data_IF_382340063388
#
_entry.id   IF_382340063388
#
_cell.length_a   1.000
_cell.length_b   1.000
_cell.length_c   1.000
_cell.angle_alpha   90.00
_cell.angle_beta   90.00
_cell.angle_gamma   90.00
#
_symmetry.space_group_name_H-M   'P 1'
#
loop_
_entity.id
_entity.type
_entity.pdbx_description
1 polymer ?
#
# COMPACT_ATOMS: atom_id res chain seq x y z
N UNK A 1 -36.12 8.88 -20.69
CA UNK A 1 -35.53 8.12 -19.05
C UNK A 1 -34.53 9.16 -18.49
N UNK A 2 -34.65 9.55 -17.61
CA UNK A 2 -33.41 10.21 -16.67
C UNK A 2 -32.59 9.03 -16.23
N UNK A 3 -31.16 8.76 -16.50
CA UNK A 3 -30.31 7.92 -16.23
C UNK A 3 -30.02 8.79 -14.53
N UNK A 4 -30.98 7.98 -13.45
CA UNK A 4 -30.76 8.10 -12.41
C UNK A 4 -29.35 7.77 -12.14
N UNK A 5 -28.14 8.47 -11.97
CA UNK A 5 -26.60 8.17 -11.67
C UNK A 5 -26.76 8.31 -9.99
N UNK A 6 -26.89 6.71 -9.75
CA UNK A 6 -26.95 6.60 -8.19
C UNK A 6 -25.39 6.93 -7.93
N UNK A 7 -25.17 8.12 -6.76
CA UNK A 7 -23.57 8.48 -6.57
C UNK A 7 -23.74 8.21 -4.90
N UNK A 8 -22.16 7.79 -4.85
CA UNK A 8 -21.59 7.70 -3.90
C UNK A 8 -22.02 8.48 -2.40
N UNK A 9 -22.64 7.69 -1.16
CA UNK A 9 -23.10 9.37 -0.83
C UNK A 9 -21.76 10.16 0.24
N UNK A 10 -21.33 11.25 0.23
CA UNK A 10 -20.36 12.01 0.68
C UNK A 10 -20.30 12.30 2.23
N UNK A 11 -20.17 10.97 2.67
CA UNK A 11 -19.92 11.19 4.16
C UNK A 11 -18.25 11.37 4.97
N UNK A 12 -17.25 11.36 3.87
CA UNK A 12 -16.01 11.34 4.76
C UNK A 12 -15.44 12.80 5.21
N UNK A 13 -15.23 13.01 6.38
CA UNK A 13 -14.36 14.24 7.28
C UNK A 13 -13.06 14.60 6.53
N UNK A 14 -13.05 15.42 6.23
CA UNK A 14 -11.36 15.64 5.96
C UNK A 14 -9.93 14.74 6.65
N UNK A 15 -10.28 14.79 8.05
CA UNK A 15 -10.20 13.91 8.63
C UNK A 15 -9.77 12.92 8.19
N UNK A 16 -11.32 12.07 8.60
CA UNK A 16 -11.11 10.91 7.46
C UNK A 16 -9.92 10.36 6.65
N UNK A 17 -10.63 11.39 5.73
CA UNK A 17 -9.67 11.26 4.18
C UNK A 17 -8.09 11.31 4.47
N UNK A 18 -7.68 12.15 5.64
CA UNK A 18 -6.10 11.71 6.21
C UNK A 18 -6.04 10.71 6.56
N UNK A 19 -6.67 10.10 7.65
CA UNK A 19 -6.48 9.05 8.46
C UNK A 19 -6.57 7.42 7.22
N UNK A 20 -7.10 7.77 6.43
CA UNK A 20 -7.56 6.62 5.68
C UNK A 20 -6.36 6.49 4.64
N UNK A 21 -5.70 7.49 4.15
CA UNK A 21 -4.43 7.60 3.35
C UNK A 21 -3.19 7.36 4.00
N UNK A 22 -2.97 7.23 5.63
CA UNK A 22 -2.41 7.39 6.39
C UNK A 22 -2.40 5.46 6.63
N UNK A 23 -3.44 4.99 6.71
CA UNK A 23 -3.93 3.51 7.78
C UNK A 23 -3.64 2.46 6.07
N UNK A 24 -3.57 3.18 4.86
CA UNK A 24 -3.03 2.27 3.92
C UNK A 24 -2.46 1.99 3.69
N UNK A 25 -1.40 3.25 4.11
CA UNK A 25 0.26 3.15 4.07
C UNK A 25 1.03 2.25 4.57
N UNK A 26 0.22 1.81 6.29
CA UNK A 26 0.95 1.57 7.34
C UNK A 26 0.39 0.11 7.58
N UNK A 27 0.74 -0.85 6.89
CA UNK A 27 0.13 -2.38 6.86
C UNK A 27 0.96 -3.36 6.65
N UNK A 28 1.07 -4.96 6.19
CA UNK A 28 1.88 -5.80 6.27
C UNK A 28 3.44 -5.28 5.67
N UNK A 29 3.58 -4.63 4.67
CA UNK A 29 4.71 -4.16 4.08
C UNK A 29 5.87 -3.78 4.45
N UNK A 30 6.13 -3.02 5.98
CA UNK A 30 6.51 -2.12 7.19
C UNK A 30 6.33 -3.20 8.25
N UNK A 31 5.40 -4.23 8.61
CA UNK A 31 5.51 -4.74 9.90
C UNK A 31 6.03 -6.23 9.65
N UNK A 32 5.75 -7.08 7.99
CA UNK A 32 6.03 -8.02 8.09
C UNK A 32 6.95 -7.90 6.71
N UNK A 33 6.97 -7.01 6.09
CA UNK A 33 7.94 -6.74 4.90
C UNK A 33 9.52 -6.10 5.25
N UNK A 34 9.41 -5.58 6.84
CA UNK A 34 10.94 -5.28 7.32
C UNK A 34 11.67 -6.40 7.20
N UNK A 35 11.20 -7.62 7.84
CA UNK A 35 12.08 -8.73 7.80
C UNK A 35 12.56 -9.49 6.59
N UNK A 36 11.72 -9.14 5.54
CA UNK A 36 12.10 -9.70 4.16
C UNK A 36 13.25 -8.65 3.55
N UNK A 37 12.72 -7.56 3.69
CA UNK A 37 13.68 -6.34 3.37
C UNK A 37 15.37 -6.13 4.24
N UNK A 38 15.31 -6.17 5.47
CA UNK A 38 16.45 -6.81 6.27
C UNK A 38 17.13 -8.10 5.96
N UNK A 39 16.42 -9.00 5.92
CA UNK A 39 16.96 -10.55 5.28
C UNK A 39 17.91 -10.03 4.03
N UNK A 40 17.60 -8.85 3.20
CA UNK A 40 17.83 -9.18 1.63
C UNK A 40 19.22 -8.31 1.41
N UNK A 41 18.49 -7.23 2.20
CA UNK A 41 19.77 -5.62 2.31
C UNK A 41 20.65 -5.33 3.74
N UNK A 42 20.59 -5.72 4.33
CA UNK A 42 20.47 -5.82 5.99
C UNK A 42 20.53 -4.23 6.17
N UNK A 43 21.33 -3.46 7.30
CA UNK A 43 21.37 -2.17 7.66
C UNK A 43 21.01 -1.02 5.91
N UNK A 44 21.80 -1.28 5.22
CA UNK A 44 21.53 -0.90 3.74
C UNK A 44 19.94 -0.62 3.59
N UNK A 45 19.25 -1.41 3.58
CA UNK A 45 18.00 -1.59 3.61
C UNK A 45 17.38 0.27 3.85
N UNK A 46 18.02 0.83 4.82
CA UNK A 46 17.46 2.49 5.09
C UNK A 46 17.69 2.92 4.20
N UNK A 47 18.66 2.87 2.94
CA UNK A 47 18.89 3.74 2.15
C UNK A 47 17.63 3.27 0.76
N UNK A 48 17.57 2.12 0.83
CA UNK A 48 15.85 1.69 -0.07
C UNK A 48 15.19 2.59 0.57
N UNK A 49 14.77 2.20 1.50
CA UNK A 49 13.57 2.99 2.06
C UNK A 49 13.51 4.46 1.85
N UNK A 50 14.82 5.45 1.89
CA UNK A 50 14.61 6.73 2.01
C UNK A 50 14.49 7.33 0.27
N UNK A 51 15.28 6.46 -0.87
CA UNK A 51 15.02 6.41 -2.00
C UNK A 51 13.38 6.27 -2.35
N UNK A 52 13.25 5.19 -2.15
CA UNK A 52 11.34 4.80 -2.20
C UNK A 52 10.61 5.90 -1.09
N UNK A 53 10.88 6.64 -0.64
CA UNK A 53 10.32 7.70 -0.15
C UNK A 53 10.46 8.89 -1.33
N UNK A 54 11.48 9.19 -1.69
CA UNK A 54 11.42 10.55 -2.23
C UNK A 54 11.00 9.84 -3.56
N UNK A 55 10.92 8.78 -4.12
CA UNK A 55 10.00 8.35 -5.17
C UNK A 55 8.55 8.81 -5.20
N UNK A 56 7.85 8.15 -4.10
CA UNK A 56 6.56 8.22 -3.35
C UNK A 56 6.42 10.07 -3.48
N UNK A 57 7.36 10.90 -2.48
CA UNK A 57 7.14 11.94 -2.37
C UNK A 57 6.74 12.89 -3.87
N UNK A 58 7.68 12.47 -5.34
CA UNK A 58 7.39 13.07 -6.33
C UNK A 58 5.93 12.20 -6.89
N UNK A 59 5.50 11.07 -7.01
CA UNK A 59 4.54 10.57 -7.49
C UNK A 59 2.80 11.32 -6.55
N UNK A 60 2.94 11.38 -5.28
CA UNK A 60 1.74 12.10 -4.80
C UNK A 60 1.82 13.52 -4.82
N UNK A 61 3.30 14.23 -5.39
CA UNK A 61 3.33 15.41 -5.63
C UNK A 61 2.42 15.63 -6.85
N UNK A 62 2.73 15.12 -7.98
CA UNK A 62 2.32 14.72 -9.42
C UNK A 62 0.81 14.26 -9.58
N UNK A 63 0.21 13.57 -8.59
CA UNK A 63 -1.03 13.58 -8.81
C UNK A 63 -1.90 14.32 -7.36
N UNK A 64 -1.40 15.35 -6.71
CA UNK A 64 -1.80 16.07 -5.72
C UNK A 64 -2.15 17.37 -6.87
N UNK A 65 -0.59 18.02 -7.89
CA UNK A 65 -0.90 18.63 -8.64
C UNK A 65 -1.87 18.52 -9.80
N UNK A 66 -2.49 17.29 -10.67
CA UNK A 66 -2.86 17.42 -11.37
C UNK A 66 -4.55 16.97 -10.74
N UNK A 67 -4.82 16.76 -9.68
CA UNK A 67 -6.18 16.39 -8.63
C UNK A 67 -6.42 17.98 -8.49
N UNK A 68 -5.56 19.00 -8.52
CA UNK A 68 -5.89 20.95 -7.98
C UNK A 68 -5.92 20.99 -9.79
N UNK A 69 -5.56 20.89 -10.64
CA UNK A 69 -5.93 21.11 -12.46
C UNK A 69 -7.32 20.77 -13.18
N UNK A 70 -7.27 19.43 -12.29
CA UNK A 70 -8.84 18.48 -12.81
C UNK A 70 -9.59 18.09 -11.62
N UNK A 71 -10.07 19.33 -11.38
CA UNK A 71 -10.94 18.57 -9.56
C UNK A 71 -12.13 17.42 -10.52
N UNK A 72 -12.48 16.84 -9.34
CA UNK A 72 -13.13 15.51 -9.57
C UNK A 72 -12.88 14.43 -10.18
N UNK A 73 -11.81 14.59 -11.12
CA UNK A 73 -10.99 13.13 -11.59
C UNK A 73 -10.20 12.31 -10.58
N UNK A 74 -10.48 11.17 -11.15
CA UNK A 74 -9.44 10.01 -9.80
C UNK A 74 -8.21 9.67 -11.40
N UNK A 75 -7.14 9.08 -11.16
CA UNK A 75 -6.32 7.94 -11.35
C UNK A 75 -6.74 7.95 -12.58
N UNK A 76 -7.67 7.11 -12.40
CA UNK A 76 -8.07 6.34 -13.76
C UNK A 76 -8.72 7.19 -15.14
N UNK A 77 -9.79 8.39 -14.46
CA UNK A 77 -9.62 9.69 -15.43
C UNK A 77 -8.75 10.36 -15.62
N UNK A 78 -7.58 10.88 -14.85
CA UNK A 78 -6.52 11.63 -15.26
C UNK A 78 -5.57 10.72 -16.51
N UNK A 79 -5.60 8.80 -16.06
CA UNK A 79 -4.53 8.92 -17.36
C UNK A 79 -5.43 8.53 -18.66
N UNK A 80 -6.94 8.50 -18.37
CA UNK A 80 -7.69 8.73 -19.76
C UNK A 80 -7.96 9.96 -20.82
N UNK A 81 -7.32 10.89 -19.68
CA UNK A 81 -7.48 12.13 -20.19
C UNK A 81 -5.99 12.23 -20.94
N UNK A 82 -4.97 11.89 -20.45
CA UNK A 82 -3.85 11.86 -20.79
C UNK A 82 -3.52 11.01 -22.21
N UNK A 83 -3.88 9.51 -21.67
CA UNK A 83 -3.28 8.62 -22.85
C UNK A 83 -4.71 7.96 -23.30
N UNK A 84 -6.07 7.80 -23.37
CA UNK A 84 -7.21 7.23 -23.84
C UNK A 84 -8.12 6.37 -22.97
N UNK A 85 -8.43 5.52 -23.46
CA UNK A 85 -9.67 4.47 -23.27
C UNK A 85 -8.13 3.38 -22.84
N UNK A 86 -7.89 2.79 -23.73
CA UNK A 86 -6.72 1.55 -23.10
C UNK A 86 -5.79 1.46 -22.41
N UNK A 87 -5.39 2.56 -22.01
CA UNK A 87 -3.90 2.53 -20.75
C UNK A 87 -4.92 3.64 -19.31
N UNK A 88 -6.32 3.41 -19.52
CA UNK A 88 -6.61 4.03 -18.80
C UNK A 88 -7.53 2.69 -18.04
N UNK A 89 -8.21 1.62 -18.89
CA UNK A 89 -8.33 0.08 -18.93
C UNK A 89 -7.44 -0.29 -17.97
N UNK A 90 -6.18 -0.14 -18.47
CA UNK A 90 -5.04 -0.98 -18.08
C UNK A 90 -4.63 -0.64 -16.50
N UNK A 91 -5.02 0.90 -16.37
CA UNK A 91 -4.82 1.25 -14.89
C UNK A 91 -5.84 0.62 -14.00
N UNK A 92 -6.91 1.11 -14.17
CA UNK A 92 -7.97 0.80 -13.70
C UNK A 92 -8.39 -0.62 -13.15
N UNK A 93 -7.65 -1.84 -13.89
CA UNK A 93 -7.80 -2.79 -13.53
C UNK A 93 -7.06 -3.71 -13.38
N UNK A 94 -5.39 -2.86 -13.18
CA UNK A 94 -4.49 -3.17 -12.21
C UNK A 94 -4.61 -2.31 -10.09
N UNK A 95 -4.76 -1.46 -11.09
CA UNK A 95 -5.21 -0.82 -9.65
C UNK A 95 -6.33 -1.91 -8.80
N UNK A 96 -7.27 -1.99 -9.46
CA UNK A 96 -7.93 -2.70 -8.44
C UNK A 96 -7.40 -4.37 -8.24
N UNK A 97 -6.66 -4.92 -9.12
CA UNK A 97 -6.34 -6.28 -8.98
C UNK A 97 -5.02 -6.45 -8.04
N UNK A 98 -4.36 -5.06 -7.74
CA UNK A 98 -3.31 -4.91 -6.86
C UNK A 98 -3.52 -4.62 -5.37
N UNK A 99 -5.57 -4.00 -5.34
CA UNK A 99 -5.79 -3.57 -3.62
C UNK A 99 -6.52 -5.35 -3.39
N UNK A 100 -6.39 -5.79 -4.11
CA UNK A 100 -7.15 -7.13 -3.98
C UNK A 100 -6.01 -8.63 -3.77
N UNK A 101 -4.86 -8.02 -4.08
CA UNK A 101 -3.92 -8.82 -3.52
C UNK A 101 -3.16 -8.11 -2.55
N UNK A 102 -2.82 -7.24 -2.22
CA UNK A 102 -2.77 -6.32 -0.54
C UNK A 102 -3.84 -6.75 -0.07
N UNK A 103 -5.29 -6.47 0.01
CA UNK A 103 -6.22 -7.46 0.84
C UNK A 103 -5.91 -8.77 1.34
N UNK A 104 -5.36 -9.89 0.45
CA UNK A 104 -5.27 -11.10 0.82
C UNK A 104 -4.25 -11.46 1.90
N UNK A 105 -2.56 -10.12 1.25
CA UNK A 105 -1.92 -10.02 1.88
C UNK A 105 -2.00 -9.48 3.71
N UNK A 106 -2.89 -8.68 3.87
CA UNK A 106 -2.88 -8.08 4.92
C UNK A 106 -3.75 -9.01 5.96
N UNK A 107 -4.81 -9.91 5.08
CA UNK A 107 -5.15 -10.90 6.04
C UNK A 107 -4.41 -12.10 6.23
N UNK A 108 -3.34 -12.49 5.51
CA UNK A 108 -2.55 -13.57 5.48
C UNK A 108 -1.49 -12.94 6.68
N UNK A 109 -0.94 -11.84 6.95
CA UNK A 109 -0.43 -11.48 7.62
C UNK A 109 -1.22 -11.14 8.90
N UNK A 110 -2.46 -11.13 9.43
CA UNK A 110 -3.55 -10.68 10.44
C UNK A 110 -3.61 -12.46 11.18
N UNK A 111 -3.15 -13.69 10.11
CA UNK A 111 -3.85 -14.51 10.62
C UNK A 111 -2.13 -15.13 10.85
N UNK A 112 -1.07 -14.33 10.89
CA UNK A 112 0.08 -14.79 11.31
C UNK A 112 0.68 -13.99 12.45
N UNK A 113 0.38 -12.92 12.55
CA UNK A 113 0.59 -11.81 13.72
C UNK A 113 -0.32 -13.06 14.96
N UNK A 114 -1.72 -13.85 14.34
CA UNK A 114 -2.75 -14.57 15.81
C UNK A 114 -1.97 -15.62 15.80
N UNK A 115 -0.62 -16.42 15.36
CA UNK A 115 -0.18 -17.38 15.21
C UNK A 115 1.09 -17.65 16.26
N UNK A 116 1.08 -15.58 16.96
CA UNK A 116 1.90 -15.99 18.23
C UNK A 116 1.32 -16.34 19.30
N UNK A 117 0.04 -15.94 19.50
CA UNK A 117 -1.14 -16.59 20.23
C UNK A 117 -1.48 -17.41 20.43
N UNK A 118 -1.39 -18.22 19.25
CA UNK A 118 -2.44 -19.61 18.73
C UNK A 118 -1.29 -20.45 17.53
N UNK A 119 -0.21 -20.57 18.17
CA UNK A 119 1.09 -21.28 17.28
C UNK A 119 0.68 -22.95 16.14
N UNK A 120 -0.50 -23.53 17.38
CA UNK A 120 -0.65 -24.95 16.53
C UNK A 120 -2.16 -24.40 15.96
N UNK A 121 -2.19 -23.47 15.10
CA UNK A 121 -3.41 -23.24 14.08
C UNK A 121 -3.04 -23.01 13.41
N UNK A 122 -3.44 -23.35 12.10
CA UNK A 122 -2.26 -23.53 10.75
C UNK A 122 -3.20 -21.59 9.87
N UNK A 123 -2.52 -21.21 9.32
CA UNK A 123 -2.19 -19.90 8.98
C UNK A 123 -3.23 -19.16 8.17
N UNK A 124 -3.86 -20.38 7.09
CA UNK A 124 -5.14 -19.96 6.50
C UNK A 124 -6.31 -20.18 7.17
N UNK A 125 -6.75 -20.78 8.44
CA UNK A 125 -7.56 -20.91 9.30
C UNK A 125 -7.84 -19.52 10.17
N UNK A 126 -6.92 -19.00 10.65
CA UNK A 126 -6.59 -17.65 11.37
C UNK A 126 -6.82 -16.81 10.44
N UNK A 127 -6.54 -16.91 9.25
CA UNK A 127 -6.51 -15.85 7.74
C UNK A 127 -7.91 -15.38 7.75
N UNK A 128 -8.33 -17.24 7.38
CA UNK A 128 -9.98 -16.64 7.28
C UNK A 128 -10.92 -16.60 8.05
N UNK A 129 -10.55 -16.66 9.46
CA UNK A 129 -11.52 -15.86 10.57
C UNK A 129 -11.64 -14.38 10.48
N UNK A 130 -10.19 -13.99 10.09
CA UNK A 130 -9.96 -12.51 9.92
C UNK A 130 -10.52 -12.25 8.66
N UNK A 131 -10.60 -12.46 7.84
CA UNK A 131 -11.51 -12.42 6.43
C UNK A 131 -12.80 -12.38 6.88
N UNK A 132 -13.84 -12.70 7.41
CA UNK A 132 -15.09 -13.69 7.39
C UNK A 132 -15.33 -12.25 8.69
N UNK A 133 -14.11 -11.89 9.49
CA UNK A 133 -14.61 -10.55 10.56
C UNK A 133 -14.68 -9.52 9.76
N UNK A 134 -13.99 -9.11 8.81
CA UNK A 134 -13.25 -7.95 7.67
C UNK A 134 -14.43 -7.61 6.54
N UNK A 135 -14.99 -8.70 6.23
CA UNK A 135 -16.00 -9.00 5.38
C UNK A 135 -17.22 -8.53 5.77
N UNK A 136 -17.90 -9.07 7.41
CA UNK A 136 -18.94 -9.31 8.39
C UNK A 136 -18.60 -7.30 8.27
N UNK A 137 -17.96 -6.52 8.68
CA UNK A 137 -18.13 -5.28 8.90
C UNK A 137 -17.97 -4.44 7.89
N UNK A 138 -17.34 -4.72 7.04
CA UNK A 138 -18.17 -4.11 5.38
C UNK A 138 -19.31 -4.17 4.44
N UNK A 139 -20.13 -5.38 5.25
CA UNK A 139 -21.66 -5.42 5.28
C UNK A 139 -22.27 -4.41 5.50
N UNK A 140 -21.44 -3.61 7.27
CA UNK A 140 -22.35 -2.75 7.62
C UNK A 140 -22.10 -1.45 7.14
N UNK A 141 -23.27 -0.45 7.35
CA UNK A 141 -22.81 1.04 7.10
C UNK A 141 -21.51 1.58 7.02
N UNK A 142 -21.66 2.55 5.88
CA UNK A 142 -19.51 3.38 6.11
C UNK A 142 -19.51 4.39 6.86
N UNK A 143 -20.79 4.65 7.48
CA UNK A 143 -20.30 5.97 8.42
C UNK A 143 -19.46 5.14 9.68
N UNK A 144 -20.13 4.26 10.11
CA UNK A 144 -18.93 3.56 11.12
C UNK A 144 -17.21 3.07 10.59
N UNK A 145 -17.46 2.79 9.55
CA UNK A 145 -15.84 2.86 8.61
C UNK A 145 -15.04 4.13 9.21
N UNK A 146 -15.07 4.98 8.82
CA UNK A 146 -14.92 6.21 9.11
C UNK A 146 -14.40 6.36 10.50
N UNK A 147 -15.18 5.98 11.23
CA UNK A 147 -14.55 6.29 12.50
C UNK A 147 -13.88 4.79 13.01
N UNK A 148 -13.75 3.92 13.00
CA UNK A 148 -13.22 2.89 12.91
C UNK A 148 -11.66 2.89 12.73
N UNK A 149 -11.68 3.37 11.40
CA UNK A 149 -10.11 3.92 11.05
C UNK A 149 -9.71 5.07 11.46
N UNK A 150 -10.36 5.70 12.18
CA UNK A 150 -9.54 6.49 12.62
C UNK A 150 -9.43 6.17 14.09
N UNK A 151 -9.75 5.45 14.87
CA UNK A 151 -9.44 4.90 16.33
C UNK A 151 -7.74 3.83 15.57
N UNK A 152 -8.24 3.11 14.99
CA UNK A 152 -7.13 2.08 14.48
C UNK A 152 -5.83 2.76 13.97
N UNK A 153 -6.15 3.71 13.02
CA UNK A 153 -5.02 4.77 12.37
C UNK A 153 -4.65 5.08 13.70
N UNK A 154 -5.16 5.77 14.83
CA UNK A 154 -4.44 6.21 16.41
C UNK A 154 -3.77 5.56 16.89
N UNK A 155 -4.42 4.01 17.53
CA UNK A 155 -3.52 3.17 18.00
C UNK A 155 -2.23 2.74 17.40
N UNK A 156 -2.07 2.74 15.96
CA UNK A 156 -0.56 2.24 15.26
C UNK A 156 -0.23 3.51 15.64
N UNK A 157 -0.29 4.36 15.21
CA UNK A 157 0.54 5.69 15.27
C UNK A 157 1.47 5.92 16.76
N UNK A 158 0.70 5.47 17.90
CA UNK A 158 0.69 5.84 19.05
C UNK A 158 1.70 4.72 19.47
N UNK A 159 1.48 3.65 19.38
CA UNK A 159 2.26 2.53 19.23
C UNK A 159 3.97 2.68 18.49
N UNK A 160 3.79 3.11 17.05
CA UNK A 160 5.05 3.05 16.47
C UNK A 160 5.77 4.67 17.06
N UNK A 161 5.19 5.52 17.80
CA UNK A 161 5.80 6.54 18.70
C UNK A 161 6.56 5.89 19.67
N UNK A 162 5.81 5.42 20.45
CA UNK A 162 5.89 4.38 21.74
C UNK A 162 7.38 3.42 21.21
N UNK A 163 7.23 2.72 19.96
CA UNK A 163 8.32 1.78 19.96
C UNK A 163 9.75 2.55 19.64
N UNK A 164 9.30 3.94 18.83
CA UNK A 164 10.23 4.99 18.40
C UNK A 164 11.32 5.18 19.98
N UNK A 165 10.44 5.60 20.89
CA UNK A 165 10.96 6.22 22.24
C UNK A 165 11.70 5.03 22.57
N UNK A 166 11.24 4.14 23.26
CA UNK A 166 11.65 2.78 23.58
C UNK A 166 12.60 2.35 22.90
N UNK A 167 12.75 2.17 21.69
CA UNK A 167 14.33 1.36 20.86
C UNK A 167 14.93 2.93 21.02
N UNK A 168 15.26 3.95 21.05
CA UNK A 168 16.13 5.53 21.44
C UNK A 168 16.36 5.07 22.69
N UNK A 169 15.42 5.41 23.81
CA UNK A 169 16.46 4.86 24.93
C UNK A 169 17.14 3.40 25.33
N UNK A 170 16.84 2.31 24.58
CA UNK A 170 17.43 1.24 24.86
C UNK A 170 18.87 1.32 24.22
N UNK A 171 18.93 1.69 22.47
CA UNK A 171 19.99 2.26 21.53
C UNK A 171 21.61 3.16 22.72
N UNK A 172 20.72 4.47 22.79
CA UNK A 172 21.71 4.58 23.72
C UNK A 172 21.80 4.46 25.55
N UNK A 173 21.19 3.06 25.70
CA UNK A 173 21.41 2.47 27.02
C UNK A 173 20.86 3.68 28.23
N UNK A 174 19.96 4.55 28.00
CA UNK A 174 19.45 4.76 29.15
C UNK A 174 18.26 3.81 29.71
N UNK A 175 18.24 2.69 29.14
CA UNK A 175 17.21 1.20 29.88
C UNK A 175 18.39 0.66 29.70
N UNK A 176 18.33 -0.21 31.37
CA UNK A 176 19.36 -1.42 31.34
C UNK A 176 18.56 -2.85 30.05
N UNK A 177 19.74 -2.81 29.37
CA UNK A 177 19.16 -4.03 28.55
C UNK A 177 20.34 -5.00 28.25
N UNK A 178 20.21 -6.60 27.77
CA UNK A 178 20.96 -7.46 27.56
C UNK A 178 22.03 -7.37 26.59
N UNK A 179 21.87 -5.94 25.32
CA UNK A 179 22.40 -5.90 24.36
C UNK A 179 23.52 -5.39 24.70
N UNK A 180 24.60 -5.68 24.27
CA UNK A 180 25.86 -4.99 24.21
C UNK A 180 26.48 -4.45 22.83
N UNK A 181 27.00 -3.02 23.30
CA UNK A 181 26.72 -2.13 22.05
C UNK A 181 26.27 -2.25 21.17
N UNK A 182 24.82 -1.44 20.84
CA UNK A 182 23.91 -1.65 19.98
C UNK A 182 23.99 -1.07 18.36
N UNK A 183 25.54 -0.02 18.78
CA UNK A 183 26.00 0.40 17.47
C UNK A 183 26.58 -0.36 16.44
N UNK A 184 27.30 -1.38 17.07
CA UNK A 184 27.76 -2.45 16.30
C UNK A 184 26.98 -3.31 15.44
N UNK A 185 25.96 -3.69 15.68
CA UNK A 185 25.11 -4.38 14.65
C UNK A 185 24.88 -3.94 13.72
N UNK A 186 25.20 -2.11 13.55
CA UNK A 186 24.88 -1.96 11.83
C UNK A 186 26.14 -2.26 10.53
N UNK A 187 27.21 -2.89 11.07
CA UNK A 187 28.32 -3.01 10.74
C UNK A 187 29.52 -4.24 10.58
N UNK A 188 28.84 -4.40 12.08
CA UNK A 188 29.69 -6.03 12.95
C UNK A 188 29.40 -7.20 11.75
N UNK A 189 28.48 -7.17 11.05
CA UNK A 189 27.84 -8.50 10.62
C UNK A 189 27.81 -7.92 9.32
N UNK A 190 29.15 -8.11 8.30
CA UNK A 190 29.21 -8.15 6.95
C UNK A 190 29.20 -6.00 6.43
N UNK A 191 29.64 -5.47 7.48
CA UNK A 191 28.99 -4.06 6.89
C UNK A 191 27.77 -3.39 7.13
N UNK A 192 27.53 -2.22 6.80
CA UNK A 192 26.42 -1.67 6.38
C UNK A 192 25.75 -1.86 5.10
N UNK A 193 26.65 -2.71 4.35
CA UNK A 193 26.21 -3.39 3.02
C UNK A 193 26.64 -4.97 3.24
N UNK A 194 25.97 -5.66 3.82
CA UNK A 194 26.18 -6.58 3.90
C UNK A 194 26.47 -7.86 2.65
N UNK A 195 24.99 -7.47 1.59
CA UNK A 195 24.48 -8.46 0.52
C UNK A 195 25.42 -6.93 -0.84
N UNK A 196 26.20 -6.08 -0.78
CA UNK A 196 26.20 -4.84 -1.49
C UNK A 196 25.28 -4.12 -1.82
N UNK A 197 25.77 -3.45 -3.41
CA UNK A 197 24.18 -2.93 -3.60
C UNK A 197 22.93 -3.37 -4.08
N UNK A 198 23.92 -4.94 -4.88
CA UNK A 198 22.75 -5.73 -5.19
C UNK A 198 21.27 -6.10 -4.41
N UNK A 199 21.44 -6.40 -3.04
CA UNK A 199 20.81 -6.65 -2.03
C UNK A 199 19.92 -5.15 -1.80
N UNK A 200 20.54 -4.09 -1.59
CA UNK A 200 19.89 -2.88 -1.48
C UNK A 200 18.74 -2.10 -2.39
N UNK A 201 19.49 -2.80 -3.70
CA UNK A 201 18.26 -2.89 -5.02
C UNK A 201 17.57 -3.83 -4.78
N UNK A 202 17.46 -5.09 -4.63
CA UNK A 202 16.39 -6.51 -4.59
C UNK A 202 15.58 -5.76 -3.48
N UNK A 203 15.53 -4.95 -1.96
CA UNK A 203 14.54 -4.46 -1.37
C UNK A 203 13.58 -3.78 -1.66
N UNK A 204 13.98 -3.30 -2.94
CA UNK A 204 13.02 -1.80 -3.66
C UNK A 204 11.65 -2.33 -3.88
N UNK A 205 11.38 -3.58 -4.15
CA UNK A 205 10.69 -4.48 -4.27
C UNK A 205 9.06 -4.53 -3.19
N UNK A 206 9.66 -4.92 -1.96
CA UNK A 206 8.93 -5.07 -0.85
C UNK A 206 9.07 -3.06 -0.60
N UNK A 207 9.90 -2.51 -0.69
CA UNK A 207 9.85 -1.10 -0.14
C UNK A 207 8.81 -0.35 -0.81
N UNK A 208 8.80 -0.74 -2.36
CA UNK A 208 7.41 -0.09 -2.99
C UNK A 208 5.93 -0.73 -2.58
N UNK A 209 6.07 -1.80 -2.64
CA UNK A 209 4.79 -2.87 -1.53
C UNK A 209 4.73 -1.71 -0.86
N UNK A 210 5.49 -1.80 0.02
CA UNK A 210 5.32 -1.00 1.96
C UNK A 210 4.62 0.33 1.89
N UNK A 211 4.75 1.29 0.49
CA UNK A 211 4.30 2.71 0.32
C UNK A 211 3.36 2.70 -0.56
N UNK A 212 2.67 1.48 -0.77
CA UNK A 212 1.65 1.18 -1.97
C UNK A 212 0.71 2.00 -0.83
N UNK A 213 -0.46 2.36 -1.30
CA UNK A 213 -1.50 3.05 -0.52
C UNK A 213 -1.78 4.26 -0.37
N UNK A 214 -0.50 4.84 -0.60
CA UNK A 214 -0.40 6.71 -0.52
C UNK A 214 -1.47 7.03 -1.50
N UNK A 215 -1.57 6.66 -2.67
CA UNK A 215 -2.68 6.93 -3.89
C UNK A 215 -4.21 6.79 -3.65
N UNK A 216 -4.40 6.32 -2.81
CA UNK A 216 -5.27 6.39 -1.76
C UNK A 216 -5.89 7.80 -1.77
N UNK A 217 -5.62 8.49 -1.29
CA UNK A 217 -5.69 9.41 -1.58
C UNK A 217 -6.19 10.35 -3.09
N UNK A 218 -5.35 9.91 -4.37
CA UNK A 218 -6.34 9.70 -5.59
C UNK A 218 -7.77 9.64 -5.75
N UNK A 219 -8.02 8.45 -5.00
CA UNK A 219 -9.63 7.94 -4.75
C UNK A 219 -10.42 9.52 -3.41
N UNK A 220 -9.86 9.07 -2.70
CA UNK A 220 -10.47 10.20 -1.63
C UNK A 220 -10.20 11.69 -1.85
N UNK A 221 -9.69 11.89 -3.11
CA UNK A 221 -9.48 13.55 -3.35
C UNK A 221 -11.18 14.13 -3.68
N UNK A 222 -11.36 13.46 -4.89
CA UNK A 222 -12.74 13.42 -4.92
C UNK A 222 -14.10 13.68 -4.10
N UNK A 223 -13.75 13.19 -3.09
CA UNK A 223 -15.09 12.75 -1.62
C UNK A 223 -14.48 14.11 -0.87
N UNK A 224 -13.15 14.84 -1.09
CA UNK A 224 -12.86 15.74 0.20
C UNK A 224 -12.94 17.34 -0.03
N UNK A 225 -13.57 17.73 0.86
CA UNK A 225 -14.26 18.89 1.00
C UNK A 225 -12.97 19.94 0.97
N UNK A 226 -12.99 21.06 0.22
CA UNK A 226 -11.34 21.86 0.36
C UNK A 226 -9.88 21.41 -0.04
N UNK A 227 -9.90 20.87 -1.41
CA UNK A 227 -8.73 19.70 -1.58
C UNK A 227 -7.61 20.69 -1.92
N UNK A 228 -8.13 21.68 -2.41
CA UNK A 228 -7.31 22.62 -2.43
C UNK A 228 -6.40 23.03 -1.75
N UNK A 229 -6.78 23.27 -0.09
CA UNK A 229 -6.18 23.68 1.48
C UNK A 229 -5.65 22.46 1.89
N UNK A 230 -6.54 21.18 1.77
CA UNK A 230 -6.38 19.70 2.25
C UNK A 230 -5.22 18.80 1.46
N UNK A 231 -5.19 18.92 0.28
CA UNK A 231 -4.24 18.15 -0.31
C UNK A 231 -2.76 18.58 -0.42
N UNK A 232 -2.41 19.45 -0.21
CA UNK A 232 -0.55 20.18 -0.33
C UNK A 232 0.13 19.60 1.22
N UNK A 233 -1.28 19.70 2.14
CA UNK A 233 -0.67 19.63 3.78
C UNK A 233 -0.69 17.54 3.75
N UNK A 234 -1.55 16.94 3.27
CA UNK A 234 -1.10 15.81 3.05
C UNK A 234 0.14 14.82 2.59
N UNK A 235 0.12 15.91 1.30
CA UNK A 235 1.96 15.67 0.41
C UNK A 235 2.59 16.01 1.24
N UNK A 236 2.86 17.14 1.88
CA UNK A 236 4.16 17.48 2.46
C UNK A 236 4.22 16.69 3.71
N UNK A 237 3.20 16.00 4.46
CA UNK A 237 2.95 14.83 5.42
C UNK A 237 3.60 13.57 5.47
N UNK A 238 3.85 13.16 3.61
CA UNK A 238 4.44 12.05 3.36
C UNK A 238 5.58 11.57 3.32
N UNK A 239 6.51 13.13 3.28
CA UNK A 239 7.57 12.93 3.90
C UNK A 239 8.11 12.31 5.16
N UNK A 240 7.10 13.40 6.09
CA UNK A 240 7.36 12.99 7.58
C UNK A 240 7.01 11.90 7.79
N UNK A 241 6.44 10.91 7.31
CA UNK A 241 5.71 9.77 7.90
C UNK A 241 6.40 8.54 6.79
N UNK A 242 7.04 8.63 6.40
CA UNK A 242 8.26 7.90 5.34
C UNK A 242 9.69 7.86 6.47
N UNK A 243 9.94 9.21 7.15
CA UNK A 243 11.02 9.36 8.16
C UNK A 243 10.31 8.87 9.42
N UNK A 244 9.84 8.91 10.13
CA UNK A 244 8.79 8.48 11.53
C UNK A 244 8.51 6.99 11.43
N UNK A 245 7.60 6.72 10.31
CA UNK A 245 7.34 5.42 10.08
C UNK A 245 7.65 4.08 9.62
N UNK A 246 8.71 4.41 9.03
CA UNK A 246 9.91 3.62 8.21
C UNK A 246 10.74 3.65 8.74
N UNK A 247 12.02 5.25 8.50
CA UNK A 247 13.09 4.91 8.44
C UNK A 247 13.54 4.31 10.03
N UNK A 248 13.03 5.38 11.23
CA UNK A 248 13.34 4.92 12.37
C UNK A 248 12.92 3.68 12.97
N UNK A 249 11.80 3.46 12.84
CA UNK A 249 11.60 2.21 13.24
C UNK A 249 12.63 1.15 12.91
N UNK A 250 13.06 1.10 11.42
CA UNK A 250 14.05 0.34 10.87
C UNK A 250 15.38 0.52 11.26
N UNK A 251 16.14 1.65 11.76
CA UNK A 251 16.89 1.78 12.65
C UNK A 251 16.98 1.41 13.75
N UNK A 252 16.00 1.41 14.14
CA UNK A 252 15.69 0.80 15.88
C UNK A 252 15.95 -0.65 16.00
N UNK A 253 15.25 -1.23 15.06
CA UNK A 253 15.36 -2.79 14.64
C UNK A 253 16.99 -3.03 13.82
N UNK A 254 18.30 -2.03 13.59
CA UNK A 254 19.18 -2.80 12.92
C UNK A 254 20.15 -2.51 14.44
N UNK A 255 19.55 -1.69 14.96
CA UNK A 255 20.46 -0.99 16.03
C UNK A 255 20.13 -2.11 17.10
N UNK A 256 19.18 -2.62 17.86
CA UNK A 256 18.84 -3.66 18.65
C UNK A 256 19.09 -4.68 18.08
N UNK A 257 18.62 -5.54 16.84
CA UNK A 257 18.72 -6.97 16.76
C UNK A 257 19.91 -7.09 15.78
N UNK A 258 20.94 -7.80 15.36
CA UNK A 258 21.40 -8.24 14.13
C UNK A 258 20.60 -8.44 13.56
N UNK A 259 20.84 -8.04 11.63
CA UNK A 259 20.03 -8.53 10.85
C UNK A 259 20.13 -9.54 10.39
N UNK A 260 21.09 -10.12 10.41
CA UNK A 260 21.19 -11.84 10.08
C UNK A 260 20.70 -13.13 11.29
N UNK A 261 20.05 -11.97 12.45
CA UNK A 261 18.95 -12.93 13.58
C UNK A 261 17.51 -12.57 13.00
N UNK A 262 17.20 -11.47 12.26
CA UNK A 262 15.49 -11.39 12.02
C UNK A 262 15.39 -12.52 11.29
N UNK A 263 14.09 -13.61 12.25
CA UNK A 263 13.48 -14.23 11.59
C UNK A 263 12.18 -13.80 10.96
N UNK A 264 11.99 -14.85 10.07
CA UNK A 264 10.58 -14.59 9.05
C UNK A 264 9.69 -15.36 9.75
N UNK A 265 9.78 -15.46 11.12
CA UNK A 265 8.77 -16.25 11.31
C UNK A 265 7.73 -14.83 12.39
N UNK A 266 8.28 -14.48 13.07
CA UNK A 266 7.40 -12.96 13.76
C UNK A 266 7.74 -11.41 13.47
N UNK A 267 7.26 -10.52 13.67
CA UNK A 267 7.50 -9.24 13.08
C UNK A 267 8.71 -9.03 13.55
N UNK A 268 9.78 -8.17 13.18
CA UNK A 268 10.86 -7.26 13.51
C UNK A 268 10.27 -6.48 15.04
N UNK A 269 9.41 -5.76 14.78
CA UNK A 269 9.11 -4.96 15.58
C UNK A 269 8.85 -5.91 17.06
N UNK A 270 7.64 -7.04 16.98
CA UNK A 270 7.61 -7.95 18.33
C UNK A 270 9.18 -8.44 18.16
N UNK A 271 9.80 -9.04 17.63
CA UNK A 271 11.00 -9.67 17.78
C UNK A 271 12.43 -9.15 18.87
N UNK A 272 12.26 -7.20 18.43
CA UNK A 272 13.37 -6.48 19.32
C UNK A 272 12.60 -6.25 20.78
N UNK A 273 11.01 -6.46 21.07
CA UNK A 273 10.40 -6.68 22.58
C UNK A 273 10.55 -7.90 22.89
N UNK A 274 10.42 -8.86 22.24
CA UNK A 274 11.02 -10.19 22.57
C UNK A 274 12.51 -10.08 23.57
N UNK A 275 13.49 -9.30 22.84
CA UNK A 275 15.11 -9.77 22.96
C UNK A 275 14.91 -8.53 24.26
N UNK A 276 13.87 -7.37 24.36
CA UNK A 276 14.17 -6.39 25.64
C UNK A 276 13.94 -7.21 27.14
N UNK A 277 13.57 -7.79 27.09
CA UNK A 277 12.99 -8.99 28.66
C UNK A 277 11.69 -7.71 28.88
N UNK A 278 11.17 -6.81 28.47
CA UNK A 278 10.07 -6.10 29.10
C UNK A 278 8.79 -7.06 28.81
N UNK A 279 8.15 -7.07 29.93
CA UNK A 279 6.82 -8.27 30.11
C UNK A 279 6.09 -7.76 29.73
N UNK A 280 5.43 -8.41 28.19
CA UNK A 280 4.27 -7.74 28.32
C UNK A 280 4.59 -7.05 26.68
N UNK A 281 5.37 -6.54 26.61
CA UNK A 281 5.61 -5.24 25.51
C UNK A 281 5.58 -6.03 24.00
N UNK A 282 6.05 -7.68 23.96
CA UNK A 282 6.09 -8.17 22.42
C UNK A 282 4.55 -8.38 22.46
N UNK A 283 3.94 -8.81 23.60
CA UNK A 283 2.03 -9.09 23.43
C UNK A 283 1.54 -7.70 22.91
N UNK A 284 1.68 -6.85 23.10
CA UNK A 284 0.96 -5.37 22.79
C UNK A 284 1.29 -5.05 22.04
N UNK A 285 3.04 -5.07 21.33
CA UNK A 285 3.30 -4.72 20.02
C UNK A 285 2.40 -5.66 19.05
N UNK A 286 2.69 -6.81 19.25
CA UNK A 286 1.81 -8.04 18.30
C UNK A 286 0.31 -7.65 17.95
N UNK A 287 -0.34 -7.33 18.95
CA UNK A 287 -1.51 -6.46 19.50
C UNK A 287 -2.02 -5.77 17.76
N UNK A 288 -1.34 -4.70 18.65
CA UNK A 288 -1.11 -3.01 17.62
C UNK A 288 -0.79 -3.80 16.00
N UNK A 289 0.37 -4.65 16.03
CA UNK A 289 0.46 -5.20 14.38
C UNK A 289 -0.83 -5.85 14.37
N UNK A 290 -1.49 -6.43 14.85
CA UNK A 290 -2.96 -7.34 14.17
C UNK A 290 -3.86 -6.36 13.74
N UNK A 291 -3.99 -5.18 14.94
CA UNK A 291 -5.33 -4.09 14.28
C UNK A 291 -4.52 -3.26 13.03
N UNK A 292 -3.33 -3.02 13.00
CA UNK A 292 -2.58 -2.43 12.11
C UNK A 292 -3.06 -3.26 10.39
N UNK A 293 -2.57 -4.26 10.23
CA UNK A 293 -3.22 -5.33 9.01
C UNK A 293 -4.60 -5.26 8.91
N UNK A 294 -5.71 -5.65 9.74
CA UNK A 294 -7.14 -5.69 10.13
C UNK A 294 -7.10 -4.06 9.37
N UNK A 295 -6.90 -2.94 9.71
CA UNK A 295 -7.57 -1.62 9.09
C UNK A 295 -6.86 -1.79 7.51
N UNK A 296 -5.64 -2.28 7.61
CA UNK A 296 -5.48 -1.94 6.06
C UNK A 296 -5.96 -2.63 5.53
N UNK A 297 -6.35 -4.19 5.56
CA UNK A 297 -7.42 -5.14 5.11
C UNK A 297 -8.50 -4.57 4.54
N UNK A 298 -9.73 -3.71 5.87
CA UNK A 298 -10.41 -3.47 5.64
C UNK A 298 -10.56 -2.05 4.50
N UNK A 299 -9.69 -1.21 4.52
CA UNK A 299 -9.28 -0.18 3.59
C UNK A 299 -9.40 -1.08 2.03
N UNK A 300 -8.66 -2.08 1.93
CA UNK A 300 -8.33 -2.77 0.71
C UNK A 300 -10.10 -3.18 0.22
N UNK A 301 -10.73 -3.67 1.12
CA UNK A 301 -12.09 -4.20 0.87
C UNK A 301 -12.98 -2.95 -0.04
N UNK A 302 -12.60 -1.36 0.91
CA UNK A 302 -13.11 -0.26 0.50
C UNK A 302 -12.81 0.53 -0.77
N UNK A 303 -11.64 0.13 -1.32
CA UNK A 303 -10.67 0.60 -2.50
C UNK A 303 -11.16 -0.26 -3.71
N UNK A 304 -11.70 -1.17 -3.46
CA UNK A 304 -11.96 -2.31 -4.65
C UNK A 304 -13.41 -2.38 -4.90
N UNK A 305 -14.04 -2.10 -4.10
CA UNK A 305 -15.27 -1.95 -3.77
C UNK A 305 -15.59 -0.99 -5.16
N UNK A 306 -15.39 0.28 -4.31
CA UNK A 306 -15.13 1.71 -4.92
C UNK A 306 -14.89 1.81 -6.59
N UNK A 307 -13.80 1.24 -6.55
CA UNK A 307 -12.72 0.96 -7.72
C UNK A 307 -13.87 0.37 -8.80
N UNK A 308 -14.16 -0.79 -8.53
CA UNK A 308 -14.91 -1.31 -8.99
C UNK A 308 -16.68 -0.86 -9.69
N UNK A 309 -17.21 0.04 -8.92
CA UNK A 309 -18.31 0.54 -8.49
C UNK A 309 -17.68 2.00 -10.13
N UNK A 310 -17.14 2.72 -9.49
CA UNK A 310 -16.31 3.58 -10.46
C UNK A 310 -15.95 3.80 -11.98
N UNK A 311 -15.48 2.40 -12.36
CA UNK A 311 -15.00 1.79 -13.55
C UNK A 311 -16.30 1.48 -13.99
N UNK A 312 -17.22 0.76 -13.47
CA UNK A 312 -18.83 0.14 -14.49
C UNK A 312 -19.17 1.51 -14.63
N UNK A 313 -19.21 3.03 -13.70
CA UNK A 313 -20.06 3.84 -13.97
C UNK A 313 -19.05 4.42 -15.22
N UNK A 314 -17.84 4.31 -15.46
CA UNK A 314 -16.84 4.50 -16.44
C UNK A 314 -17.03 4.18 -17.98
N UNK A 315 -18.02 3.03 -18.11
CA UNK A 315 -17.70 1.89 -18.89
C UNK A 315 -16.89 0.86 -19.00
N UNK A 316 -15.62 0.84 -18.18
CA UNK A 316 -14.61 0.55 -18.23
C UNK A 316 -14.73 -1.27 -17.63
N UNK A 317 -15.80 -1.05 -16.70
CA UNK A 317 -16.22 -2.62 -16.02
C UNK A 317 -17.79 -2.76 -16.76
N UNK A 318 -17.85 -3.85 -16.61
CA UNK A 318 -19.62 -3.97 -16.83
C UNK A 318 -20.84 -3.70 -16.20
N UNK A 319 -21.44 -3.13 -16.86
CA UNK A 319 -22.82 -1.87 -15.69
C UNK A 319 -23.53 -3.11 -14.85
N UNK A 320 -23.33 -4.05 -14.98
CA UNK A 320 -24.07 -4.73 -13.57
C UNK A 320 -23.71 -4.66 -12.33
N UNK A 321 -22.27 -3.94 -12.27
CA UNK A 321 -21.13 -3.71 -11.15
C UNK A 321 -21.26 -2.38 -10.50
N UNK A 322 -21.96 -1.60 -11.09
CA UNK A 322 -22.75 -0.17 -10.86
C UNK A 322 -23.87 0.04 -9.88
N UNK A 323 -24.28 -1.37 -9.80
CA UNK A 323 -25.58 -1.21 -8.60
C UNK A 323 -25.22 -1.53 -7.39
N UNK A 324 -25.88 -0.23 -6.45
CA UNK A 324 -25.80 -0.22 -4.77
C UNK A 324 -27.02 -0.68 -4.57
N UNK A 325 -26.65 -1.09 -3.23
CA UNK A 325 -28.10 -1.69 -2.10
C UNK A 325 -28.93 -0.09 -2.16
N UNK A 326 -30.05 -0.69 -1.57
CA UNK A 326 -30.23 0.52 -0.41
C UNK A 326 -29.63 1.29 0.19
N UNK A 327 -28.70 1.07 1.07
CA UNK A 327 -27.89 1.81 2.20
C UNK A 327 -26.84 2.07 1.32
N UNK A 328 -26.63 2.51 0.22
CA UNK A 328 -25.86 2.90 -0.99
C UNK A 328 -24.36 1.94 -0.77
N UNK A 329 -24.07 1.19 -0.75
CA UNK A 329 -23.11 -0.11 -0.64
C UNK A 329 -23.23 -0.81 -1.68
N UNK A 330 -22.15 -0.95 -2.63
CA UNK A 330 -21.78 -1.43 -3.45
C UNK A 330 -21.43 -3.19 -3.61
N UNK A 331 -22.54 -4.17 -3.18
CA UNK A 331 -22.41 -5.69 -2.88
C UNK A 331 -22.16 -6.04 -3.33
N UNK A 332 -21.86 -6.29 -4.76
CA UNK A 332 -21.57 -6.90 -5.98
C UNK A 332 -20.06 -6.64 -5.76
N UNK A 333 -19.58 -5.64 -6.05
CA UNK A 333 -17.95 -5.66 -5.88
C UNK A 333 -17.29 -6.37 -4.35
N UNK A 334 -18.49 -5.94 -3.37
CA UNK A 334 -18.20 -6.73 -1.82
C UNK A 334 -17.60 -8.19 -2.02
N UNK A 335 -18.86 -8.84 -2.70
CA UNK A 335 -18.80 -10.03 -3.20
C UNK A 335 -17.55 -11.20 -3.88
N UNK A 336 -17.37 -10.17 -4.93
CA UNK A 336 -16.13 -10.33 -6.34
C UNK A 336 -15.04 -10.54 -4.95
N UNK A 337 -14.57 -9.45 -4.44
CA UNK A 337 -13.58 -9.23 -3.61
C UNK A 337 -13.88 -10.25 -2.58
N UNK A 338 -14.68 -10.73 -1.93
CA UNK A 338 -14.41 -11.85 -0.98
C UNK A 338 -14.23 -13.01 -1.64
N UNK A 339 -14.72 -13.23 -2.60
CA UNK A 339 -14.77 -14.92 -3.62
C UNK A 339 -12.60 -15.05 -3.64
N UNK A 340 -12.43 -13.92 -4.24
CA UNK A 340 -10.65 -13.28 -4.56
C UNK A 340 -10.20 -13.71 -2.91
N UNK A 341 -10.60 -13.23 -1.69
CA UNK A 341 -10.25 -13.41 -0.75
C UNK A 341 -10.36 -15.08 0.17
N UNK A 342 -11.25 -15.25 -0.81
CA UNK A 342 -10.97 -16.84 -0.13
C UNK A 342 -9.86 -17.93 -1.02
N UNK A 343 -9.72 -17.26 -2.10
CA UNK A 343 -9.39 -18.12 -3.34
C UNK A 343 -7.71 -17.58 -2.35
N UNK A 344 -7.20 -16.41 -2.42
CA UNK A 344 -6.15 -16.25 -1.10
C UNK A 344 -6.18 -16.75 -0.06
N UNK A 345 -6.83 -17.34 0.42
CA UNK A 345 -7.01 -18.31 1.88
C UNK A 345 -6.82 -19.56 1.74
N UNK A 346 -7.49 -19.82 0.45
CA UNK A 346 -6.52 -21.25 0.01
C UNK A 346 -5.75 -21.22 -0.84
N UNK A 347 -5.11 -20.64 -1.43
CA UNK A 347 -3.39 -20.38 -1.38
C UNK A 347 -2.38 -20.78 -0.13
N UNK A 348 -3.11 -20.03 0.98
CA UNK A 348 -2.02 -20.35 2.14
C UNK A 348 -2.43 -21.53 2.87
N UNK A 349 -3.33 -22.25 2.11
CA UNK A 349 -3.61 -23.67 3.08
C UNK A 349 -2.39 -24.51 2.04
N UNK A 350 -2.35 -24.12 0.53
CA UNK A 350 -1.55 -25.17 -0.62
C UNK A 350 -0.03 -24.83 0.16
N UNK A 351 0.37 -23.36 0.75
CA UNK A 351 1.76 -23.37 0.65
C UNK A 351 2.08 -22.07 1.52
N UNK A 352 1.47 -22.50 3.12
CA UNK A 352 1.12 -21.75 4.27
C UNK A 352 3.04 -20.90 4.37
N UNK A 353 4.04 -21.14 4.01
CA UNK A 353 5.56 -21.09 4.64
C UNK A 353 5.78 -19.65 4.02
N UNK A 354 5.29 -19.96 2.29
CA UNK A 354 5.59 -19.04 1.16
C UNK A 354 4.88 -17.96 0.43
N UNK A 355 3.56 -18.42 0.60
CA UNK A 355 2.40 -17.50 0.63
C UNK A 355 2.05 -15.96 0.09
N UNK A 356 2.82 -15.09 1.54
CA UNK A 356 3.10 -14.14 1.94
C UNK A 356 3.98 -13.31 1.13
N UNK A 357 4.88 -13.62 1.62
CA UNK A 357 6.52 -13.53 0.19
C UNK A 357 5.81 -13.10 -1.30
N UNK A 358 5.72 -14.57 -1.41
CA UNK A 358 5.24 -14.35 -3.23
C UNK A 358 4.14 -13.58 -3.40
N UNK A 359 3.05 -12.98 -2.88
CA UNK A 359 1.78 -12.34 -2.96
C UNK A 359 2.22 -11.29 -2.69
N UNK A 360 3.17 -10.28 -1.76
CA UNK A 360 4.14 -9.58 -1.87
C UNK A 360 4.61 -8.90 -2.86
N UNK A 361 5.16 -9.83 -3.79
CA UNK A 361 5.66 -9.19 -4.64
C UNK A 361 4.73 -8.80 -5.87
N UNK A 362 3.54 -9.41 -6.16
CA UNK A 362 2.84 -9.16 -7.28
C UNK A 362 2.47 -7.68 -7.40
N UNK A 363 1.77 -6.95 -6.13
CA UNK A 363 1.77 -5.45 -5.89
C UNK A 363 2.88 -4.59 -5.90
N UNK A 364 3.66 -4.60 -5.80
CA UNK A 364 5.30 -4.39 -5.92
C UNK A 364 5.78 -3.74 -7.28
N UNK A 365 5.54 -5.01 -8.11
CA UNK A 365 5.26 -4.94 -9.52
C UNK A 365 4.16 -3.83 -10.21
N UNK A 366 2.51 -4.11 -9.78
CA UNK A 366 1.95 -3.55 -10.23
C UNK A 366 1.87 -2.27 -9.60
N UNK A 367 2.08 -1.64 -8.45
CA UNK A 367 2.10 -0.33 -7.69
C UNK A 367 3.38 0.79 -8.46
N UNK A 368 4.13 0.13 -9.15
CA UNK A 368 5.46 0.88 -9.83
C UNK A 368 5.09 1.21 -10.95
N UNK A 369 3.52 0.57 -11.53
CA UNK A 369 3.44 0.84 -13.21
C UNK A 369 2.47 1.32 -13.04
N UNK A 370 1.36 1.60 -11.84
CA UNK A 370 0.36 2.66 -11.51
C UNK A 370 0.92 4.22 -10.96
N UNK A 371 2.12 4.09 -10.80
CA UNK A 371 3.25 5.43 -10.35
C UNK A 371 3.74 6.05 -11.61
N UNK A 372 3.82 4.93 -12.46
CA UNK A 372 4.64 5.37 -13.38
C UNK A 372 3.92 6.18 -14.34
N UNK A 373 2.48 5.63 -14.12
CA UNK A 373 1.00 6.24 -15.17
C UNK A 373 0.64 7.28 -15.06
N UNK A 374 1.00 7.68 -13.14
CA UNK A 374 0.66 8.66 -12.90
C UNK A 374 1.33 10.03 -13.14
N UNK A 375 2.84 9.43 -13.21
CA UNK A 375 3.85 10.65 -13.46
C UNK A 375 4.15 10.81 -14.80
N UNK A 376 3.83 9.78 -15.52
CA UNK A 376 3.28 10.08 -17.24
C UNK A 376 2.17 10.93 -17.54
N UNK A 377 0.98 10.70 -16.82
CA UNK A 377 0.04 11.93 -17.17
C UNK A 377 0.26 12.74 -16.50
N UNK A 378 0.92 13.19 -15.68
CA UNK A 378 1.52 14.54 -15.37
C UNK A 378 2.61 15.52 -15.78
N UNK A 379 3.42 14.54 -16.85
CA UNK A 379 4.17 15.22 -17.39
C UNK A 379 3.47 15.63 -18.76
N UNK A 380 2.11 14.79 -19.70
CA UNK A 380 1.51 15.06 -20.55
C UNK A 380 0.73 16.25 -20.37
N UNK A 381 -0.20 16.18 -19.18
CA UNK A 381 -1.44 17.29 -19.10
C UNK A 381 -1.29 18.43 -18.52
N UNK A 382 0.39 18.31 -18.05
CA UNK A 382 0.69 20.33 -17.52
C UNK A 382 1.05 20.88 -18.21
N UNK A 383 0.82 21.03 -19.66
CA UNK A 383 1.30 22.06 -20.74
C UNK A 383 -0.75 22.37 -20.93
N UNK A 384 -1.15 21.50 -20.36
CA UNK A 384 -3.08 21.20 -20.81
C UNK A 384 -3.68 22.36 -19.67
N UNK A 385 -2.75 22.82 -18.38
CA UNK A 385 -3.85 23.12 -17.19
C UNK A 385 -4.14 24.24 -18.28
N UNK A 386 -5.40 24.64 -17.88
CA UNK A 386 -6.26 26.39 -18.07
C UNK A 386 -6.23 27.04 -17.13
N UNK A 387 -5.53 26.38 -15.45
CA UNK A 387 -5.49 27.45 -14.23
C UNK A 387 -4.28 27.11 -13.71
N UNK A 388 -3.90 27.60 -12.78
CA UNK A 388 -2.18 27.08 -12.24
C UNK A 388 -3.06 27.01 -10.77
N UNK A 389 -2.51 25.44 -10.56
CA UNK A 389 -3.17 25.19 -9.50
C UNK A 389 -2.43 25.36 -8.56
N UNK A 390 -2.49 25.89 -7.36
CA UNK A 390 -2.43 26.30 -5.60
C UNK A 390 -1.15 25.26 -5.31
N UNK A 391 -0.21 24.16 -5.70
CA UNK A 391 -0.05 23.23 -5.46
C UNK A 391 1.18 22.90 -6.86
N UNK A 392 2.53 22.48 -6.96
CA UNK A 392 2.77 22.78 -7.96
C UNK A 392 4.49 21.87 -8.07
N UNK A 393 4.61 20.45 -8.17
CA UNK A 393 5.91 19.70 -8.69
C UNK A 393 7.40 20.78 -8.98
N UNK A 394 7.89 20.94 -7.85
CA UNK A 394 8.96 21.78 -8.05
C UNK A 394 10.29 21.29 -8.98
N UNK A 395 10.71 22.00 -9.83
CA UNK A 395 11.69 21.52 -10.90
C UNK A 395 11.14 20.33 -12.00
N UNK A 396 9.84 20.41 -12.12
CA UNK A 396 8.92 20.05 -13.86
C UNK A 396 9.72 20.81 -14.81
N UNK A 397 10.54 19.74 -15.69
CA UNK A 397 9.93 18.29 -15.85
C UNK A 397 10.95 17.33 -15.21
N UNK A 398 11.88 17.61 -15.00
CA UNK A 398 13.00 16.96 -14.29
C UNK A 398 12.86 16.06 -13.26
N UNK A 399 12.23 16.60 -11.75
CA UNK A 399 11.55 16.14 -11.03
C UNK A 399 11.08 15.01 -11.51
N UNK A 400 9.83 14.83 -12.07
CA UNK A 400 8.33 13.89 -12.44
C UNK A 400 9.14 12.76 -13.71
N UNK A 401 10.35 13.54 -14.35
CA UNK A 401 11.35 12.32 -15.72
C UNK A 401 12.40 11.47 -14.84
N UNK A 402 12.85 12.03 -13.41
CA UNK A 402 13.44 11.29 -12.59
C UNK A 402 12.70 9.96 -11.91
N UNK A 403 11.33 10.40 -11.24
CA UNK A 403 10.55 9.23 -10.81
C UNK A 403 10.29 8.47 -11.82
N UNK A 404 10.00 8.96 -13.14
CA UNK A 404 9.51 7.26 -14.30
C UNK A 404 10.78 6.73 -14.31
N UNK A 405 11.52 7.24 -14.51
CA UNK A 405 13.39 6.62 -15.15
C UNK A 405 13.92 5.75 -13.85
N UNK A 406 13.66 6.28 -12.87
CA UNK A 406 14.40 5.56 -11.54
C UNK A 406 13.39 4.33 -11.38
N UNK A 407 11.83 4.83 -11.21
CA UNK A 407 10.96 3.08 -11.02
C UNK A 407 10.99 2.21 -12.44
N UNK A 408 10.97 2.75 -13.59
CA UNK A 408 11.47 2.27 -14.92
C UNK A 408 12.79 1.35 -14.55
N UNK A 409 13.69 1.67 -14.16
CA UNK A 409 14.70 0.94 -13.84
C UNK A 409 14.70 -0.48 -12.57
N UNK A 410 13.80 0.27 -11.36
CA UNK A 410 13.61 -0.44 -10.78
C UNK A 410 13.06 -1.87 -11.07
N UNK A 411 11.61 -1.17 -12.28
CA UNK A 411 10.95 -2.28 -12.57
C UNK A 411 11.59 -3.51 -13.56
N UNK A 412 12.95 -2.77 -14.60
CA UNK A 412 12.93 -3.41 -15.45
C UNK A 412 14.15 -4.49 -14.42
N UNK A 413 14.69 -3.89 -13.72
CA UNK A 413 15.59 -4.56 -12.48
C UNK A 413 15.28 -6.07 -12.16
N UNK A 414 13.70 -5.74 -11.82
CA UNK A 414 13.05 -7.03 -10.93
C UNK A 414 12.49 -7.94 -11.89
N UNK A 415 11.94 -7.21 -13.39
CA UNK A 415 11.89 -8.13 -14.32
C UNK A 415 12.80 -8.84 -14.79
N UNK A 416 14.21 -8.95 -14.65
CA UNK A 416 14.93 -9.71 -15.77
C UNK A 416 16.00 -10.78 -14.01
N UNK A 417 15.33 -10.24 -12.94
CA UNK A 417 16.05 -10.81 -11.55
C UNK A 417 15.24 -12.25 -11.71
N UNK A 418 15.61 -13.45 -11.41
CA UNK A 418 15.42 -14.95 -11.10
C UNK A 418 14.81 -15.27 -10.09
N UNK A 419 14.90 -14.68 -8.98
CA UNK A 419 14.06 -14.64 -7.48
C UNK A 419 12.85 -13.99 -7.46
N UNK A 420 12.59 -13.12 -8.43
CA UNK A 420 11.25 -12.72 -8.74
C UNK A 420 10.54 -12.82 -9.91
N UNK A 421 10.86 -14.23 -10.70
CA UNK A 421 10.09 -15.03 -11.41
C UNK A 421 8.37 -15.56 -11.34
N UNK A 422 8.71 -15.83 -10.12
CA UNK A 422 6.38 -15.66 -9.57
C UNK A 422 6.06 -14.29 -9.92
N UNK A 423 6.58 -13.44 -9.63
CA UNK A 423 5.98 -12.05 -9.47
C UNK A 423 5.57 -11.46 -10.59
N UNK A 424 6.63 -11.68 -11.67
CA UNK A 424 7.17 -11.09 -12.58
C UNK A 424 6.66 -11.84 -13.61
N UNK A 425 6.19 -13.30 -13.66
CA UNK A 425 5.02 -13.72 -14.29
C UNK A 425 3.92 -13.36 -14.60
N UNK A 426 3.71 -13.01 -12.95
CA UNK A 426 1.99 -12.88 -12.74
C UNK A 426 1.85 -11.47 -13.55
N UNK A 427 2.38 -10.25 -13.29
CA UNK A 427 2.32 -9.37 -13.62
C UNK A 427 2.41 -9.43 -15.20
N UNK A 428 3.19 -10.30 -15.86
CA UNK A 428 3.24 -10.04 -17.17
C UNK A 428 2.22 -10.53 -17.99
N UNK A 429 1.87 -11.77 -17.12
CA UNK A 429 0.66 -12.43 -17.66
C UNK A 429 -0.67 -11.43 -17.75
N UNK A 430 -0.72 -10.87 -16.65
CA UNK A 430 -1.98 -9.77 -16.03
C UNK A 430 -1.66 -8.81 -16.82
N UNK A 431 -0.75 -8.14 -17.26
CA UNK A 431 -0.49 -7.07 -18.20
C UNK A 431 -1.14 -7.70 -20.12
N UNK A 432 -0.80 -8.68 -20.50
CA UNK A 432 -1.01 -9.11 -21.38
C UNK A 432 -2.84 -9.58 -21.69
N UNK A 433 -2.80 -10.01 -20.38
CA UNK A 433 -4.77 -10.38 -20.88
C UNK A 433 -5.43 -8.99 -20.74
N UNK A 434 -5.07 -8.06 -19.63
CA UNK A 434 -6.00 -6.91 -19.56
C UNK A 434 -5.40 -5.55 -20.88
N UNK A 435 -4.41 -6.06 -21.75
CA UNK A 435 -4.13 -5.36 -22.84
C UNK A 435 -5.10 -5.70 -23.84
N UNK A 436 -5.14 -7.34 -23.95
CA UNK A 436 -6.60 -8.17 -24.97
C UNK A 436 -7.54 -7.91 -24.31
N UNK A 437 -7.57 -7.39 -23.69
CA UNK A 437 -9.59 -7.40 -22.87
C UNK A 437 -9.79 -6.26 -23.14
N UNK A 438 -8.98 -5.22 -23.17
CA UNK A 438 -8.80 -3.73 -23.39
C UNK A 438 -9.49 -3.49 -24.92
N UNK A 439 -9.15 -4.11 -26.01
CA UNK A 439 -9.19 -4.40 -27.70
C UNK A 439 -11.04 -4.86 -27.83
N UNK A 440 -11.04 -5.61 -27.26
CA UNK A 440 -12.70 -6.64 -26.80
C UNK A 440 -13.38 -5.66 -26.26
N UNK A 441 -13.11 -5.16 -25.68
CA UNK A 441 -13.90 -4.08 -24.52
C UNK A 441 -14.60 -2.88 -25.33
N UNK A 442 -13.34 -2.03 -26.34
CA UNK A 442 -13.77 -0.82 -27.32
C UNK A 442 -14.64 -1.19 -27.74
N UNK A 443 -14.20 -2.46 -28.64
CA UNK A 443 -15.54 -2.65 -29.84
C UNK A 443 -17.17 -3.29 -29.19
N UNK A 444 -17.09 -3.49 -27.93
CA UNK A 444 -18.41 -3.74 -27.29
C UNK A 444 -19.54 -2.23 -27.13
N UNK A 445 -19.02 -1.45 -27.04
CA UNK A 445 -19.46 -0.09 -26.83
C UNK A 445 -18.73 0.95 -25.78
N UNK A 446 -18.22 2.08 -26.02
CA UNK A 446 -18.21 2.64 -24.67
C UNK A 446 -18.04 4.44 -25.25
N UNK A 447 -18.89 4.91 -25.49
CA UNK A 447 -19.39 6.18 -25.70
C UNK A 447 -18.28 7.02 -25.47
N UNK A 448 -17.39 8.14 -25.58
CA UNK A 448 -16.47 8.58 -24.71
C UNK A 448 -16.91 9.29 -23.65
N UNK A 449 -16.23 9.26 -22.37
CA UNK A 449 -15.94 9.27 -21.30
C UNK A 449 -16.34 10.94 -21.49
N UNK A 450 -17.16 11.50 -21.08
CA UNK A 450 -17.25 13.27 -20.80
C UNK A 450 -16.05 13.96 -19.95
N UNK A 451 -15.79 14.72 -20.87
CA UNK A 451 -14.30 15.25 -20.57
C UNK A 451 -14.62 15.97 -19.09
#
# INVERSE_FOLDING_TARGET
>A
MENNHQDLKKGLLPRHVQFIALAGMIGTGIFKGSSDTLSIAGPSVIVAYLIGGLLLFIIMAALGEMALAFPNMNVQHLVNKAFGFQVSFLVGWLYWINWIIVTVVELLAAGSFLQFWFPSIPLWLLSFLCAVVIVGINLFQVKYYGELEFWFAGIKIIALVAFIILGCFLLFGMIPSTIEDPFSNYTAHGGFFPHGLGGTFSAFLVVMFSYGGAELIGVAVTETKDAERVLPKIIKGAVWRVIIFYIFPILIICGMMPWDKVTGADSPFVQVFSSTGLPGAAHIMNFVLLTAVLSAANSGIYATSRTLFSMAQSGVAPKGLAKLSNKGIPLTGIMITSVCIVAGVYLAYLTPSQVISYLMTIPGFTVMIIWISICAAQLKLRPLYKNQPAFKVKWFPFTTIFAIVSLSIIFIGFLLNPNNVIGSSVCVVTIGILIILSFVNKKTGVREIPA
#
